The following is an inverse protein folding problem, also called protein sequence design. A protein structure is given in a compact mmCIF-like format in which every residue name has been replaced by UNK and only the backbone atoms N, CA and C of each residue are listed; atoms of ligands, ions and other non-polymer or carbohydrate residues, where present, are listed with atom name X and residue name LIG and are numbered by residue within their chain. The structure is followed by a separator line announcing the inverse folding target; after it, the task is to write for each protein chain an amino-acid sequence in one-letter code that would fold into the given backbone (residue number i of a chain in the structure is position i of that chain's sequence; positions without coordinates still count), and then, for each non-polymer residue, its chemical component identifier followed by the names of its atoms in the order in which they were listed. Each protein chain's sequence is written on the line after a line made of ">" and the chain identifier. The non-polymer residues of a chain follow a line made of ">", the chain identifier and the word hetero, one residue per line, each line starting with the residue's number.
data_IF_157344231642
#
_entry.id   IF_157344231642
#
_cell.length_a   1.000
_cell.length_b   1.000
_cell.length_c   1.000
_cell.angle_alpha   90.00
_cell.angle_beta   90.00
_cell.angle_gamma   90.00
#
_symmetry.space_group_name_H-M   'P 1'
#
loop_
_entity.id
_entity.type
_entity.pdbx_description
1 polymer ?
#
# COMPACT_ATOMS: atom_id res chain seq x y z
N UNK A 1 29.81 -0.59 -16.92
CA UNK A 1 29.92 -1.37 -15.81
C UNK A 1 28.43 -1.46 -15.03
N UNK A 2 27.72 -1.91 -15.02
CA UNK A 2 26.62 -2.50 -14.14
C UNK A 2 26.60 -2.49 -12.93
N UNK A 3 26.14 -1.52 -12.09
CA UNK A 3 26.30 -1.02 -10.42
C UNK A 3 25.30 -2.28 -10.19
N UNK A 4 25.77 -3.45 -9.69
CA UNK A 4 24.83 -4.31 -9.38
C UNK A 4 24.36 -3.58 -7.85
N UNK A 5 22.77 -3.61 -7.88
CA UNK A 5 21.61 -3.20 -6.99
C UNK A 5 21.86 -4.09 -5.67
N UNK A 6 22.47 -3.73 -4.56
CA UNK A 6 21.67 -4.69 -3.30
C UNK A 6 20.52 -5.31 -3.49
N UNK A 7 20.78 -6.45 -3.36
CA UNK A 7 19.14 -7.06 -2.75
C UNK A 7 18.45 -6.32 -2.39
N UNK A 8 16.99 -6.58 -2.41
CA UNK A 8 15.98 -6.34 -2.09
C UNK A 8 15.88 -7.14 -0.19
N UNK A 9 15.67 -6.45 0.42
CA UNK A 9 15.83 -7.81 1.79
C UNK A 9 14.09 -7.86 1.88
N UNK A 10 13.83 -9.10 2.00
CA UNK A 10 12.48 -9.43 2.38
C UNK A 10 12.02 -10.19 4.11
N UNK A 11 11.18 -9.53 4.43
CA UNK A 11 10.77 -10.79 5.73
C UNK A 11 9.64 -11.21 5.44
N UNK A 12 9.14 -12.60 5.93
CA UNK A 12 7.91 -12.87 6.12
C UNK A 12 7.75 -13.61 7.41
N UNK A 13 6.34 -13.02 7.39
CA UNK A 13 5.49 -13.37 8.76
C UNK A 13 4.35 -13.93 8.36
N UNK A 14 4.28 -15.15 9.04
CA UNK A 14 3.31 -16.09 8.47
C UNK A 14 3.01 -17.69 9.49
N UNK A 15 2.10 -17.23 10.24
CA UNK A 15 1.63 -19.19 10.78
C UNK A 15 2.26 -20.39 9.75
N UNK A 16 1.66 -20.23 8.81
CA UNK A 16 1.00 -21.22 8.14
C UNK A 16 2.75 -21.70 7.29
N UNK A 17 3.59 -22.80 8.05
CA UNK A 17 4.85 -23.11 7.80
C UNK A 17 5.38 -23.56 6.25
N UNK A 18 4.10 -24.01 5.84
CA UNK A 18 4.00 -24.59 4.41
C UNK A 18 3.54 -23.41 3.40
N UNK A 19 3.20 -22.71 3.56
CA UNK A 19 2.83 -21.49 2.53
C UNK A 19 4.10 -20.57 2.84
N UNK A 20 4.75 -20.67 3.87
CA UNK A 20 5.48 -19.48 4.30
C UNK A 20 7.58 -20.08 3.21
N UNK A 21 7.19 -21.39 3.56
CA UNK A 21 8.21 -22.11 2.84
C UNK A 21 8.34 -22.24 1.19
N UNK A 22 6.77 -22.09 0.86
CA UNK A 22 6.76 -22.69 -0.52
C UNK A 22 6.89 -20.62 -1.05
N UNK A 23 6.26 -19.62 -0.43
CA UNK A 23 6.36 -18.70 -0.71
C UNK A 23 7.90 -18.19 -1.00
N UNK A 24 8.66 -17.96 0.08
CA UNK A 24 10.47 -18.27 0.25
C UNK A 24 10.91 -18.84 -1.15
N UNK A 25 10.43 -20.28 -1.79
CA UNK A 25 11.08 -20.46 -2.90
C UNK A 25 10.43 -20.39 -3.74
N UNK A 26 9.22 -19.27 -4.16
CA UNK A 26 8.87 -18.85 -5.25
C UNK A 26 9.05 -17.40 -5.40
N UNK A 27 9.61 -16.53 -4.36
CA UNK A 27 10.72 -15.31 -4.33
C UNK A 27 11.89 -15.90 -4.95
N UNK A 28 12.55 -16.85 -4.23
CA UNK A 28 13.92 -17.23 -4.97
C UNK A 28 14.04 -17.27 -5.85
N UNK A 29 12.87 -18.39 -7.15
CA UNK A 29 12.70 -19.16 -8.47
C UNK A 29 12.69 -17.56 -9.34
N UNK A 30 12.03 -16.66 -8.88
CA UNK A 30 11.12 -15.32 -10.02
C UNK A 30 12.88 -14.67 -10.02
N UNK A 31 13.36 -14.04 -8.76
CA UNK A 31 15.06 -13.49 -9.21
C UNK A 31 15.86 -13.77 -7.96
N UNK A 32 16.86 -14.72 -7.78
CA UNK A 32 17.76 -14.78 -6.97
C UNK A 32 18.54 -13.82 -6.45
N UNK A 33 18.82 -13.13 -7.84
CA UNK A 33 19.59 -12.08 -8.00
C UNK A 33 19.41 -10.66 -7.16
N UNK A 34 18.03 -10.00 -7.16
CA UNK A 34 17.19 -9.48 -6.54
C UNK A 34 16.45 -9.63 -5.36
N UNK A 35 16.41 -10.40 -4.79
CA UNK A 35 15.67 -10.61 -3.59
C UNK A 35 16.40 -11.41 -2.26
N UNK A 36 16.36 -11.26 -0.94
CA UNK A 36 17.07 -11.86 -0.01
C UNK A 36 16.25 -11.67 1.21
N UNK A 37 15.44 -12.97 1.58
CA UNK A 37 15.13 -13.31 3.07
C UNK A 37 16.15 -13.12 3.82
N UNK A 38 15.66 -12.21 4.66
CA UNK A 38 16.35 -11.80 6.01
C UNK A 38 15.53 -11.93 6.89
N UNK A 39 14.54 -12.76 7.08
CA UNK A 39 14.05 -12.98 8.36
C UNK A 39 12.43 -13.45 8.03
N UNK A 40 12.39 -14.98 8.98
CA UNK A 40 10.93 -15.78 8.91
C UNK A 40 10.33 -15.63 10.34
N UNK A 41 9.44 -15.28 10.65
CA UNK A 41 8.59 -15.46 11.71
C UNK A 41 7.29 -16.08 11.80
N UNK A 42 6.68 -16.72 12.50
CA UNK A 42 5.51 -17.19 12.85
C UNK A 42 4.42 -16.21 13.64
N UNK A 43 4.41 -15.31 14.04
CA UNK A 43 3.57 -14.37 14.21
C UNK A 43 4.21 -12.95 14.63
N UNK A 44 3.39 -12.02 14.88
CA UNK A 44 4.54 -10.60 15.30
C UNK A 44 5.34 -10.79 16.12
N UNK A 45 4.53 -11.75 17.01
CA UNK A 45 5.54 -11.44 18.39
C UNK A 45 7.27 -12.05 18.07
N UNK A 46 7.17 -12.95 17.06
CA UNK A 46 8.18 -13.76 17.03
C UNK A 46 8.95 -13.07 15.97
N UNK A 47 8.44 -12.34 14.94
CA UNK A 47 9.30 -11.09 14.41
C UNK A 47 10.23 -10.07 14.97
N UNK A 48 9.32 -9.55 15.91
CA UNK A 48 10.32 -8.47 17.21
C UNK A 48 11.06 -8.99 18.00
N UNK A 49 11.11 -10.04 17.67
CA UNK A 49 12.13 -11.15 18.77
C UNK A 49 13.03 -11.48 17.95
N UNK A 50 13.12 -11.96 16.70
CA UNK A 50 13.87 -11.80 15.56
C UNK A 50 14.73 -10.81 14.67
N UNK A 51 14.05 -10.11 15.47
CA UNK A 51 14.44 -8.49 14.15
C UNK A 51 16.03 -7.89 14.14
N UNK A 52 16.44 -7.91 13.77
CA UNK A 52 18.35 -7.70 13.37
C UNK A 52 18.24 -5.86 12.93
N UNK A 53 18.37 -5.06 14.00
CA UNK A 53 17.83 -3.29 13.67
C UNK A 53 19.52 -2.90 12.68
N UNK A 54 20.74 -4.08 12.57
CA UNK A 54 21.35 -3.94 11.53
C UNK A 54 21.05 -4.16 10.07
N UNK A 55 19.83 -4.76 10.18
CA UNK A 55 19.44 -6.05 8.66
C UNK A 55 17.90 -5.85 8.65
N UNK A 56 17.78 -4.65 9.06
CA UNK A 56 15.78 -4.59 8.53
C UNK A 56 15.89 -5.00 7.38
N UNK A 57 14.19 -5.21 6.76
CA UNK A 57 13.66 -5.45 5.86
C UNK A 57 13.07 -4.65 4.78
N UNK A 58 13.52 -4.37 3.30
CA UNK A 58 13.05 -3.62 2.97
C UNK A 58 11.06 -3.63 2.66
N UNK A 59 11.01 -4.96 2.23
CA UNK A 59 10.06 -5.17 2.15
C UNK A 59 9.13 -6.39 3.20
N UNK A 60 7.94 -6.26 3.73
CA UNK A 60 7.68 -7.32 4.63
C UNK A 60 6.52 -8.15 4.03
N UNK A 61 6.28 -9.19 4.08
CA UNK A 61 5.34 -9.98 3.43
C UNK A 61 4.85 -10.21 5.10
N UNK A 62 3.23 -9.75 4.94
CA UNK A 62 2.34 -10.17 6.10
C UNK A 62 0.97 -11.12 6.00
N UNK A 63 0.89 -12.20 6.84
CA UNK A 63 -0.32 -12.58 7.34
C UNK A 63 -1.06 -11.88 8.04
N UNK A 64 -2.53 -11.72 7.86
CA UNK A 64 -3.27 -11.19 8.58
C UNK A 64 -3.95 -12.16 9.75
N UNK A 65 -4.37 -13.73 10.00
CA UNK A 65 -4.51 -14.40 10.77
C UNK A 65 -3.46 -15.24 11.61
N UNK A 66 -2.94 -14.80 12.44
CA UNK A 66 -1.47 -15.31 12.78
C UNK A 66 -2.26 -15.25 14.88
N UNK A 67 -1.50 -16.22 15.60
CA UNK A 67 -1.60 -16.57 16.93
C UNK A 67 -0.71 -15.43 17.90
N UNK A 68 -1.03 -15.05 18.70
CA UNK A 68 -0.36 -13.92 19.57
C UNK A 68 -0.41 -12.59 19.39
N UNK A 69 -0.26 -12.42 17.73
CA UNK A 69 -0.41 -11.09 17.25
C UNK A 69 -0.51 -11.24 16.23
N UNK A 70 -1.69 -10.39 15.88
CA UNK A 70 -2.16 -11.02 14.63
C UNK A 70 -1.47 -9.93 13.51
N UNK A 71 -2.27 -9.47 12.57
CA UNK A 71 -1.32 -8.89 11.45
C UNK A 71 -2.18 -7.30 11.57
N UNK A 72 -3.02 -7.04 12.39
CA UNK A 72 -3.70 -5.77 12.31
C UNK A 72 -2.79 -5.51 13.84
N UNK A 73 -2.03 -6.20 14.90
CA UNK A 73 -1.22 -5.55 15.81
C UNK A 73 -0.02 -5.51 15.32
N UNK A 74 0.41 -6.16 13.98
CA UNK A 74 1.78 -6.05 13.70
C UNK A 74 2.13 -4.78 13.21
N UNK A 75 0.77 -4.58 12.50
CA UNK A 75 1.28 -3.07 11.23
C UNK A 75 0.68 -2.31 11.89
N UNK A 76 0.20 -2.06 13.19
CA UNK A 76 0.30 -1.33 13.76
C UNK A 76 1.48 -0.78 15.02
N UNK A 77 2.31 -1.95 15.41
CA UNK A 77 3.46 -1.68 15.64
C UNK A 77 4.70 -1.25 14.86
N UNK A 78 4.49 -2.19 13.73
CA UNK A 78 5.56 -1.17 12.74
C UNK A 78 4.86 -0.39 12.56
N UNK A 79 4.56 0.18 12.12
CA UNK A 79 4.49 2.08 12.37
C UNK A 79 4.58 2.25 12.99
N UNK A 80 4.51 2.29 13.96
CA UNK A 80 4.96 3.19 15.35
C UNK A 80 6.42 2.72 15.51
N UNK A 81 6.78 1.74 15.02
CA UNK A 81 8.54 1.49 15.48
C UNK A 81 9.17 1.32 14.34
N UNK A 82 8.87 0.90 13.32
CA UNK A 82 9.48 0.80 11.86
C UNK A 82 8.56 1.60 10.52
N UNK A 83 8.29 2.64 10.61
CA UNK A 83 7.74 3.17 9.32
C UNK A 83 7.99 3.08 8.02
N UNK A 84 9.46 2.63 7.59
CA UNK A 84 10.21 2.94 6.50
C UNK A 84 10.13 1.54 6.05
N UNK A 85 9.38 0.37 6.87
CA UNK A 85 9.51 -0.82 6.60
C UNK A 85 8.22 -0.87 5.29
N UNK A 86 8.42 -0.95 4.19
CA UNK A 86 7.28 -1.45 3.59
C UNK A 86 5.92 -2.64 3.48
N UNK A 87 5.42 -2.63 3.50
CA UNK A 87 3.92 -4.05 4.10
C UNK A 87 3.63 -4.87 3.08
N UNK A 88 3.34 -5.67 2.67
CA UNK A 88 2.26 -6.38 1.68
C UNK A 88 2.06 -7.40 2.47
N UNK A 89 0.76 -7.39 2.52
CA UNK A 89 -0.47 -8.49 3.27
C UNK A 89 -0.46 -9.40 2.17
N UNK A 90 -0.68 -10.55 2.88
CA UNK A 90 -1.21 -11.74 1.89
C UNK A 90 -1.74 -12.76 3.02
N UNK A 91 -3.13 -12.65 2.18
CA UNK A 91 -4.05 -13.60 3.81
C UNK A 91 -5.05 -14.03 2.88
N UNK A 92 -5.74 -15.13 3.55
CA UNK A 92 -6.71 -15.36 3.27
C UNK A 92 -8.15 -14.51 3.05
N UNK A 93 -7.90 -13.86 3.91
CA UNK A 93 -8.68 -12.76 4.44
C UNK A 93 -9.20 -11.66 3.61
N UNK A 94 -10.23 -12.28 3.14
CA UNK A 94 -11.03 -10.85 2.08
C UNK A 94 -12.23 -9.94 2.81
N UNK A 95 -12.22 -9.55 3.66
CA UNK A 95 -13.68 -9.10 3.96
C UNK A 95 -12.88 -7.53 3.61
N UNK A 96 -14.15 -6.55 3.19
CA UNK A 96 -13.40 -5.53 2.61
C UNK A 96 -13.18 -4.29 3.73
N UNK A 97 -13.99 -4.77 5.25
CA UNK A 97 -13.86 -3.85 6.13
C UNK A 97 -11.89 -4.02 6.94
N UNK A 98 -11.49 -5.34 6.81
CA UNK A 98 -9.92 -5.59 7.20
C UNK A 98 -9.40 -5.40 5.72
N UNK A 99 -9.64 -5.56 4.51
CA UNK A 99 -9.06 -4.97 3.71
C UNK A 99 -8.89 -3.18 3.82
N UNK A 100 -10.24 -2.23 4.02
CA UNK A 100 -9.50 -1.14 3.95
C UNK A 100 -9.32 -0.68 5.12
N UNK A 101 -9.13 -1.07 6.69
CA UNK A 101 -8.64 -0.73 7.82
C UNK A 101 -6.66 -1.20 7.42
N UNK A 102 -6.64 -2.43 7.24
CA UNK A 102 -4.81 -2.45 6.41
C UNK A 102 -4.42 -1.13 5.79
N UNK A 103 -5.39 -0.73 4.56
CA UNK A 103 -4.92 0.22 4.07
C UNK A 103 -5.10 1.50 4.91
N UNK A 104 -5.87 1.99 5.40
CA UNK A 104 -5.45 2.87 6.64
C UNK A 104 -4.50 3.47 7.22
N UNK A 105 -4.47 1.72 7.88
CA UNK A 105 -2.60 1.42 8.32
C UNK A 105 -1.38 2.21 7.71
N UNK A 106 -1.65 1.81 6.68
CA UNK A 106 -0.49 2.48 5.18
C UNK A 106 0.41 1.49 4.96
N UNK A 107 -0.18 -0.18 4.62
CA UNK A 107 -0.15 -1.12 4.06
C UNK A 107 0.37 -0.77 2.48
N UNK A 108 1.47 -1.33 1.84
CA UNK A 108 1.96 -0.83 0.10
C UNK A 108 1.00 -2.22 -0.66
N UNK A 109 0.28 -3.16 -0.33
CA UNK A 109 -0.42 -3.62 -1.06
C UNK A 109 -1.02 -5.27 -0.28
N UNK A 110 -1.94 -5.47 -1.17
CA UNK A 110 -2.57 -7.11 -0.38
C UNK A 110 -3.08 -7.52 -1.70
N UNK A 111 -2.65 -8.86 -1.37
CA UNK A 111 -2.65 -10.13 -2.11
C UNK A 111 -3.71 -11.22 -1.30
N UNK A 112 -4.66 -11.81 -2.23
CA UNK A 112 -5.15 -13.21 -1.59
C UNK A 112 -3.84 -14.13 -1.59
N UNK A 113 -4.42 -15.34 -0.63
CA UNK A 113 -3.48 -16.70 -0.74
C UNK A 113 -2.87 -17.28 -1.63
N UNK A 114 -4.40 -17.26 -2.00
CA UNK A 114 -4.96 -17.88 -4.01
C UNK A 114 -4.31 -17.29 -5.31
N UNK A 115 -2.85 -16.92 -4.49
CA UNK A 115 -1.96 -15.94 -5.76
C UNK A 115 -1.41 -17.05 -6.47
N UNK A 116 -0.95 -16.48 -8.00
CA UNK A 116 0.31 -17.03 -8.54
C UNK A 116 1.63 -16.58 -8.65
N UNK A 117 2.42 -17.14 -8.71
CA UNK A 117 3.72 -16.63 -9.24
C UNK A 117 4.03 -15.82 -9.63
N UNK A 118 3.89 -15.26 -10.30
CA UNK A 118 3.64 -13.74 -11.18
C UNK A 118 3.37 -12.80 -10.16
N UNK A 119 1.96 -12.94 -9.18
CA UNK A 119 1.39 -11.75 -9.09
C UNK A 119 2.67 -11.56 -7.55
N UNK A 120 3.16 -12.28 -6.53
CA UNK A 120 3.79 -11.73 -5.90
C UNK A 120 5.26 -11.24 -6.48
N UNK A 121 5.74 -11.96 -7.96
CA UNK A 121 6.64 -11.18 -8.29
C UNK A 121 6.43 -9.27 -8.75
N UNK A 122 5.12 -9.51 -9.38
CA UNK A 122 4.72 -7.88 -10.05
C UNK A 122 4.23 -6.86 -8.52
N UNK A 123 3.97 -7.92 -7.14
CA UNK A 123 3.84 -6.88 -6.15
C UNK A 123 5.28 -6.51 -5.56
N UNK A 124 6.03 -7.41 -5.39
CA UNK A 124 7.40 -6.98 -4.71
C UNK A 124 8.03 -5.63 -5.68
N UNK A 125 7.83 -6.20 -7.04
CA UNK A 125 8.49 -4.76 -8.36
C UNK A 125 8.10 -3.88 -8.23
N UNK A 126 6.65 -3.53 -8.03
CA UNK A 126 5.72 -2.67 -8.14
C UNK A 126 6.20 -1.82 -6.43
N UNK A 127 6.04 -2.50 -5.19
CA UNK A 127 6.16 -1.86 -3.83
C UNK A 127 7.74 -1.45 -3.72
N UNK A 128 8.83 -1.81 -4.33
CA UNK A 128 10.26 -1.67 -4.72
C UNK A 128 10.49 -0.35 -5.42
N UNK A 129 9.52 -0.46 -6.57
CA UNK A 129 9.74 0.68 -7.80
C UNK A 129 9.10 1.67 -7.36
N UNK A 130 7.80 1.51 -7.95
CA UNK A 130 6.69 2.67 -6.92
C UNK A 130 6.11 3.24 -5.75
N UNK A 131 6.43 2.53 -5.07
CA UNK A 131 6.31 2.00 -3.28
C UNK A 131 4.81 1.83 -3.12
N UNK A 132 4.20 0.97 -4.34
CA UNK A 132 2.84 0.34 -4.25
C UNK A 132 2.39 -0.41 -4.64
N UNK A 133 1.27 -1.77 -4.47
CA UNK A 133 1.11 -2.75 -5.16
C UNK A 133 -0.84 -2.67 -5.17
N UNK A 134 -1.69 -2.44 -5.78
CA UNK A 134 -3.10 -2.43 -5.63
C UNK A 134 -3.87 -3.17 -7.07
N UNK A 135 -4.83 -3.66 -6.83
CA UNK A 135 -5.37 -4.51 -8.35
C UNK A 135 -6.29 -4.05 -8.43
N UNK A 136 -6.83 -3.72 -9.50
CA UNK A 136 -8.40 -3.00 -9.55
C UNK A 136 -9.65 -3.83 -8.39
N UNK A 137 -9.41 -5.29 -8.13
CA UNK A 137 -10.52 -5.65 -7.20
C UNK A 137 -10.32 -4.86 -5.84
N UNK A 138 -9.38 -4.53 -5.33
CA UNK A 138 -8.54 -4.54 -4.21
C UNK A 138 -9.45 -2.40 -4.15
N UNK A 139 -9.07 -1.50 -5.13
CA UNK A 139 -9.52 -0.30 -5.55
C UNK A 139 -10.83 -0.48 -5.46
N UNK A 140 -12.06 -0.98 -5.93
CA UNK A 140 -13.04 -1.55 -6.24
C UNK A 140 -13.71 -1.62 -4.55
N UNK A 141 -13.24 -2.45 -3.86
CA UNK A 141 -13.37 -2.84 -2.54
C UNK A 141 -13.50 -1.87 -1.42
N UNK A 142 -12.32 -1.34 -1.98
CA UNK A 142 -11.96 0.13 -0.68
C UNK A 142 -13.05 1.27 -1.35
N UNK A 143 -13.72 1.54 -2.44
CA UNK A 143 -14.43 2.39 -2.96
C UNK A 143 -16.02 1.71 -2.55
N UNK A 144 -15.99 0.60 -2.31
CA UNK A 144 -17.34 -0.27 -1.67
C UNK A 144 -17.71 0.42 0.15
N UNK A 145 -16.56 0.47 0.30
CA UNK A 145 -16.40 0.69 2.02
C UNK A 145 -16.49 1.75 2.23
N UNK A 146 -16.47 2.41 1.73
CA UNK A 146 -16.38 4.02 2.03
C UNK A 146 -18.19 5.05 1.04
N UNK A 147 -19.00 4.02 0.69
CA UNK A 147 -20.35 4.18 0.50
C UNK A 147 -20.85 3.56 1.91
N UNK A 148 -20.58 2.79 2.26
CA UNK A 148 -21.07 2.29 3.53
C UNK A 148 -20.73 2.86 4.83
N UNK A 149 -19.56 3.38 5.09
CA UNK A 149 -19.59 4.72 5.80
C UNK A 149 -20.24 5.93 5.78
N UNK A 150 -20.34 6.12 4.57
CA UNK A 150 -20.98 8.03 4.12
C UNK A 150 -22.62 7.86 4.62
N UNK A 151 -23.16 7.17 4.82
CA UNK A 151 -24.34 6.81 5.66
C UNK A 151 -24.55 7.36 6.79
N UNK A 152 -23.49 6.94 7.62
CA UNK A 152 -23.43 7.28 9.33
C UNK A 152 -23.31 8.35 9.72
N UNK A 153 -22.46 9.14 8.67
CA UNK A 153 -22.02 10.88 9.13
C UNK A 153 -22.38 12.10 8.51
N UNK A 154 -23.04 12.86 9.11
CA UNK A 154 -23.52 13.92 8.45
C UNK A 154 -22.49 15.07 8.68
N UNK A 155 -21.34 15.03 7.75
CA UNK A 155 -20.09 15.66 8.25
C UNK A 155 -20.23 17.28 7.09
N UNK A 156 -19.91 18.17 8.35
CA UNK A 156 -20.10 19.59 8.53
C UNK A 156 -19.69 20.31 6.94
N UNK A 157 -20.73 21.33 6.12
CA UNK A 157 -20.64 21.57 5.00
C UNK A 157 -19.57 22.65 5.47
N UNK A 158 -19.16 23.23 6.45
CA UNK A 158 -18.10 23.82 6.67
C UNK A 158 -16.33 23.43 6.68
N UNK A 159 -16.64 22.24 6.45
CA UNK A 159 -15.03 22.01 6.82
C UNK A 159 -14.49 21.59 5.32
N UNK A 160 -15.40 21.48 3.97
CA UNK A 160 -15.11 21.00 2.41
C UNK A 160 -15.02 21.99 1.83
N UNK A 161 -15.32 23.55 2.55
CA UNK A 161 -15.06 24.43 1.68
C UNK A 161 -13.25 25.27 2.28
N UNK A 162 -13.06 24.63 3.42
CA UNK A 162 -11.69 25.00 3.83
C UNK A 162 -10.44 24.30 2.81
N UNK A 163 -10.90 23.08 3.05
CA UNK A 163 -10.27 22.30 1.98
C UNK A 163 -10.04 22.52 0.59
N UNK A 164 -11.13 22.73 -0.21
CA UNK A 164 -11.04 23.28 -1.38
C UNK A 164 -10.42 23.96 -1.61
N UNK A 165 -10.26 25.17 -0.51
CA UNK A 165 -9.63 26.57 -0.82
C UNK A 165 -7.96 26.76 -0.43
N UNK A 166 -7.36 25.55 -0.07
CA UNK A 166 -5.88 24.91 0.04
C UNK A 166 -5.44 24.19 -0.96
N UNK A 167 -6.07 23.68 -2.25
CA UNK A 167 -5.82 22.84 -3.72
C UNK A 167 -6.25 23.87 -4.27
N UNK A 168 -5.24 24.32 -5.63
CA UNK A 168 -4.88 24.18 -6.52
C UNK A 168 -5.73 23.75 -8.04
N UNK A 169 -6.01 24.57 -8.86
CA UNK A 169 -6.58 23.82 -10.38
C UNK A 169 -5.66 22.67 -10.77
N UNK A 170 -4.14 22.68 -10.61
CA UNK A 170 -3.50 21.94 -11.05
C UNK A 170 -3.38 20.53 -10.14
N UNK A 171 -3.19 20.39 -8.82
CA UNK A 171 -3.44 19.87 -7.92
C UNK A 171 -4.64 18.55 -8.09
N UNK A 172 -5.76 19.35 -7.66
CA UNK A 172 -7.29 19.05 -8.31
C UNK A 172 -7.06 18.09 -9.40
N UNK A 173 -6.79 18.65 -10.93
CA UNK A 173 -6.53 18.10 -12.07
C UNK A 173 -5.80 16.73 -11.32
N UNK A 174 -4.52 16.81 -10.93
CA UNK A 174 -3.75 15.77 -10.22
C UNK A 174 -4.79 14.28 -9.51
N UNK A 175 -5.24 14.85 -8.40
CA UNK A 175 -6.00 14.47 -7.70
C UNK A 175 -6.64 13.43 -8.74
N UNK A 176 -7.73 14.19 -9.31
CA UNK A 176 -8.47 13.64 -10.09
C UNK A 176 -8.07 12.54 -10.93
N UNK A 177 -6.88 12.55 -11.79
CA UNK A 177 -6.28 11.56 -12.42
C UNK A 177 -6.14 10.46 -11.79
N UNK A 178 -5.80 10.81 -10.31
CA UNK A 178 -4.93 10.12 -9.06
C UNK A 178 -5.82 8.79 -8.72
N UNK A 179 -7.42 9.04 -8.87
CA UNK A 179 -8.30 8.15 -8.36
C UNK A 179 -9.15 7.68 -10.00
N UNK A 180 -8.05 7.34 -10.41
CA UNK A 180 -8.32 6.58 -11.98
C UNK A 180 -7.34 4.99 -11.86
N UNK A 181 -7.00 4.60 -13.25
CA UNK A 181 -6.27 2.76 -12.87
C UNK A 181 -5.18 4.12 -13.60
N UNK A 182 -4.80 5.18 -13.76
CA UNK A 182 -3.22 5.97 -14.77
C UNK A 182 -2.48 5.79 -13.82
N UNK A 183 -1.03 5.48 -14.52
CA UNK A 183 0.38 5.37 -13.83
C UNK A 183 0.69 7.02 -13.47
N UNK A 184 1.58 6.94 -12.04
CA UNK A 184 1.95 8.76 -12.76
C UNK A 184 2.28 8.99 -13.85
N UNK A 185 3.45 7.93 -14.51
CA UNK A 185 3.63 8.41 -15.92
C UNK A 185 3.08 9.12 -16.96
N UNK A 186 1.76 7.82 -16.94
CA UNK A 186 0.25 8.44 -17.55
C UNK A 186 -0.35 9.30 -17.19
N UNK A 187 -0.53 10.32 -15.87
CA UNK A 187 -0.81 11.17 -15.45
C UNK A 187 0.24 12.19 -16.16
N UNK A 188 1.30 12.17 -15.62
CA UNK A 188 2.06 12.95 -16.53
C UNK A 188 1.99 13.36 -17.37
N UNK A 189 2.07 12.68 -18.81
CA UNK A 189 1.37 12.50 -20.24
C UNK A 189 0.03 13.16 -20.57
N UNK A 190 -1.14 13.24 -19.71
CA UNK A 190 -2.27 13.40 -19.78
C UNK A 190 -2.58 14.98 -19.25
N UNK A 191 -1.44 15.10 -18.52
CA UNK A 191 -1.02 16.38 -17.73
C UNK A 191 -0.35 17.98 -18.72
N UNK A 192 0.41 17.18 -19.54
CA UNK A 192 1.43 18.02 -20.32
C UNK A 192 2.26 18.25 -19.17
N UNK A 193 3.09 17.44 -18.43
CA UNK A 193 3.67 17.60 -17.54
C UNK A 193 4.86 17.03 -17.75
N UNK A 194 5.86 17.40 -16.58
CA UNK A 194 7.14 16.15 -16.44
C UNK A 194 6.47 15.48 -15.18
N UNK A 195 7.41 13.66 -15.19
CA UNK A 195 7.33 13.02 -13.69
C UNK A 195 7.41 13.64 -13.22
N UNK A 196 8.34 14.03 -13.04
CA UNK A 196 8.96 14.91 -11.79
C UNK A 196 8.14 15.89 -10.84
N UNK A 197 7.15 16.74 -12.14
CA UNK A 197 6.21 17.86 -11.57
C UNK A 197 5.27 16.99 -11.00
N UNK A 198 5.24 15.77 -11.58
CA UNK A 198 3.76 15.05 -11.00
C UNK A 198 4.08 14.29 -9.46
N UNK A 199 5.80 14.62 -9.18
CA UNK A 199 6.27 13.82 -8.17
C UNK A 199 5.92 14.90 -6.72
N UNK A 200 6.65 16.23 -7.09
CA UNK A 200 6.29 17.29 -6.41
C UNK A 200 4.73 17.50 -6.15
N UNK A 201 3.59 17.73 -7.35
CA UNK A 201 2.28 17.61 -6.71
C UNK A 201 1.75 16.04 -5.09
N UNK A 202 2.18 15.22 -5.75
CA UNK A 202 1.95 14.29 -5.09
C UNK A 202 2.47 14.69 -3.44
N UNK A 203 4.00 14.42 -3.20
CA UNK A 203 4.57 15.15 -2.20
C UNK A 203 4.23 16.32 -1.60
N UNK A 204 3.83 17.11 -1.95
CA UNK A 204 2.82 18.48 -1.34
C UNK A 204 1.75 17.90 -1.21
N UNK A 205 0.79 17.39 -1.58
CA UNK A 205 -0.23 17.00 -1.17
C UNK A 205 -0.35 16.17 0.05
N UNK A 206 0.50 14.98 0.06
CA UNK A 206 1.07 14.09 0.57
C UNK A 206 1.36 14.17 2.20
N UNK A 207 2.38 15.60 1.92
CA UNK A 207 2.43 16.19 3.43
C UNK A 207 1.51 16.80 3.69
N UNK A 208 1.01 17.93 3.00
CA UNK A 208 -0.20 18.97 3.81
C UNK A 208 -1.23 18.67 4.07
N UNK A 209 -2.25 16.98 3.68
CA UNK A 209 -2.63 16.24 3.94
C UNK A 209 -2.27 14.58 5.01
N UNK A 210 -1.33 15.19 5.10
CA UNK A 210 -0.89 13.33 6.12
C UNK A 210 -1.36 12.31 5.64
N UNK A 211 -1.10 11.97 4.10
CA UNK A 211 -1.64 11.29 3.19
C UNK A 211 -0.35 10.06 3.00
N UNK A 212 -0.40 9.17 2.96
CA UNK A 212 0.59 8.47 3.41
C UNK A 212 1.07 7.19 2.10
N UNK A 213 0.37 7.08 1.39
CA UNK A 213 -0.22 6.31 -0.05
C UNK A 213 -1.36 7.12 -1.14
N UNK A 214 -1.35 6.27 -2.27
CA UNK A 214 -2.24 6.69 -3.13
C UNK A 214 -3.90 6.37 -2.68
N UNK A 215 -4.04 4.80 -2.26
CA UNK A 215 -5.56 5.12 -1.61
C UNK A 215 -5.74 6.19 -0.42
N UNK A 216 -5.01 6.34 0.38
CA UNK A 216 -5.09 7.58 1.39
C UNK A 216 -5.62 8.61 0.34
N UNK A 217 -4.87 8.86 -0.97
CA UNK A 217 -5.38 9.87 -1.68
C UNK A 217 -7.00 10.06 -2.32
N UNK A 218 -7.32 8.89 -2.81
CA UNK A 218 -8.51 8.50 -3.10
C UNK A 218 -9.45 8.62 -2.26
N UNK A 219 -9.33 8.10 -1.16
CA UNK A 219 -10.05 8.03 0.25
C UNK A 219 -10.22 9.38 0.58
N UNK A 220 -9.20 10.36 1.13
CA UNK A 220 -9.05 12.13 0.99
C UNK A 220 -10.01 12.82 0.01
N UNK A 221 -9.54 12.46 -1.43
CA UNK A 221 -10.85 12.95 -2.68
C UNK A 221 -11.84 12.60 -2.60
N UNK A 222 -12.21 11.50 -1.79
CA UNK A 222 -14.01 10.86 -2.06
C UNK A 222 -14.26 11.84 -1.05
N UNK A 223 -14.22 11.37 0.19
CA UNK A 223 -14.10 11.95 1.96
C UNK A 223 -14.50 13.96 1.36
N UNK A 224 -13.76 14.09 0.86
CA UNK A 224 -13.97 15.57 0.66
C UNK A 224 -14.64 16.17 -0.76
N UNK A 225 -15.50 15.29 -1.06
CA UNK A 225 -16.20 15.36 -2.13
C UNK A 225 -15.23 16.32 -3.60
N UNK A 226 -14.29 15.70 -3.89
CA UNK A 226 -13.22 16.54 -4.59
C UNK A 226 -12.81 15.83 -5.73
N UNK A 227 -13.46 14.45 -5.76
CA UNK A 227 -14.09 13.34 -6.51
C UNK A 227 -15.42 12.82 -6.83
N UNK A 228 -16.15 12.54 -7.41
CA UNK A 228 -17.54 11.74 -7.25
C UNK A 228 -16.73 10.24 -8.02
N UNK A 229 -17.80 9.21 -7.15
CA UNK A 229 -17.29 7.87 -7.99
C UNK A 229 -17.92 7.58 -9.42
N UNK A 230 -19.05 8.29 -10.07
CA UNK A 230 -19.64 8.38 -10.93
C UNK A 230 -18.88 8.87 -12.07
N UNK A 231 -17.92 9.65 -11.76
CA UNK A 231 -16.87 9.90 -12.77
C UNK A 231 -15.67 9.33 -13.01
N UNK A 232 -15.82 7.84 -12.55
CA UNK A 232 -15.29 6.43 -12.96
C UNK A 232 -16.12 5.97 -14.40
N UNK A 233 -15.77 6.24 -15.13
CA UNK A 233 -16.04 6.09 -17.03
C UNK A 233 -14.94 4.98 -17.78
#
# INVERSE_FOLDING_TARGET
>A
MSYRKSPVKIALVDDHNLFRKGLITLIGLADKHNYLVVLEAESGKDMIRKLDKKALPDILILDMDMPDMDGFETMLWLKNNLPNISVLVVSMVESEDAIARMMRLGVKGYLSKDIEVDDIHQALQAIYNKGYYYTDFLTGKLIESLQSDSEMTGGDISEKNGIMNMINENELKFIKFACSDLTYDQIAEKMFLSPKTIDSYRGALFTRFAIKNRPGLILFAIKNGLFDIKDIS
#
